data_IF_099816854120
#
_entry.id   IF_099816854120
#
_cell.length_a   1.000
_cell.length_b   1.000
_cell.length_c   1.000
_cell.angle_alpha   90.00
_cell.angle_beta   90.00
_cell.angle_gamma   90.00
#
_symmetry.space_group_name_H-M   'P 1'
#
loop_
_entity.id
_entity.type
_entity.pdbx_description
1 polymer ?
#
# COMPACT_ATOMS: atom_id res chain seq x y z
N UNK A 1 -7.67 -25.27 -17.03
CA UNK A 1 -7.78 -23.84 -16.45
C UNK A 1 -6.24 -24.45 -15.84
N UNK A 2 -5.79 -26.03 -15.09
CA UNK A 2 -4.92 -25.96 -14.35
C UNK A 2 -3.14 -25.91 -15.12
N UNK A 3 -3.41 -26.17 -16.25
CA UNK A 3 -2.22 -26.15 -17.17
C UNK A 3 -2.34 -24.73 -17.51
N UNK A 4 -2.37 -23.74 -17.97
CA UNK A 4 -2.45 -22.72 -17.78
C UNK A 4 -2.09 -21.71 -17.02
N UNK A 5 -2.27 -22.26 -15.78
CA UNK A 5 -2.06 -21.63 -14.41
C UNK A 5 -0.85 -22.12 -14.03
N UNK A 6 -0.41 -23.29 -14.52
CA UNK A 6 1.33 -23.83 -14.48
C UNK A 6 2.14 -22.72 -14.92
N UNK A 7 1.79 -22.09 -16.37
CA UNK A 7 2.15 -21.01 -16.89
C UNK A 7 2.66 -20.28 -16.71
N UNK A 8 1.31 -19.55 -16.10
CA UNK A 8 1.55 -18.13 -15.68
C UNK A 8 2.10 -17.85 -14.49
N UNK A 9 2.38 -19.40 -13.49
CA UNK A 9 3.12 -19.29 -12.12
C UNK A 9 4.73 -19.62 -12.64
N UNK A 10 4.71 -19.85 -13.36
CA UNK A 10 6.24 -20.04 -14.03
C UNK A 10 6.87 -18.72 -14.54
N UNK A 11 6.05 -17.85 -15.28
CA UNK A 11 6.35 -16.55 -15.75
C UNK A 11 6.34 -15.62 -14.44
N UNK A 12 5.50 -15.46 -13.93
CA UNK A 12 4.92 -14.90 -12.62
C UNK A 12 6.47 -14.81 -11.53
N UNK A 13 7.36 -16.46 -11.31
CA UNK A 13 8.51 -16.44 -10.83
C UNK A 13 9.61 -15.78 -11.88
N UNK A 14 9.79 -15.81 -13.22
CA UNK A 14 10.86 -15.12 -13.92
C UNK A 14 10.72 -13.59 -14.14
N UNK A 15 9.80 -13.36 -13.61
CA UNK A 15 9.14 -11.44 -13.53
C UNK A 15 9.35 -10.85 -12.64
N UNK A 16 8.98 -11.64 -11.30
CA UNK A 16 9.61 -11.29 -9.87
C UNK A 16 11.19 -10.79 -9.95
N UNK A 17 11.95 -12.03 -10.17
CA UNK A 17 13.52 -11.75 -9.92
C UNK A 17 13.57 -10.45 -11.45
N UNK A 18 13.43 -10.58 -12.27
CA UNK A 18 13.35 -9.60 -13.11
C UNK A 18 13.41 -8.03 -12.50
N UNK A 19 12.19 -8.05 -12.02
CA UNK A 19 11.64 -6.84 -11.63
C UNK A 19 12.54 -6.05 -9.96
N UNK A 20 12.72 -7.04 -9.70
CA UNK A 20 13.96 -7.12 -8.42
C UNK A 20 15.12 -6.48 -8.74
N UNK A 21 15.20 -6.87 -9.73
CA UNK A 21 17.17 -5.99 -10.13
C UNK A 21 16.96 -4.91 -10.20
N UNK A 22 15.20 -3.94 -10.50
CA UNK A 22 15.46 -2.88 -10.74
C UNK A 22 14.51 -1.91 -9.83
N UNK A 23 14.76 -2.71 -8.66
CA UNK A 23 14.08 -2.08 -6.72
C UNK A 23 15.27 -1.51 -6.41
N UNK A 24 16.11 -0.72 -6.61
CA UNK A 24 17.03 -0.43 -5.84
C UNK A 24 17.48 1.50 -6.43
N UNK A 25 17.65 2.33 -5.36
CA UNK A 25 17.61 3.36 -5.44
C UNK A 25 18.55 3.93 -6.85
N UNK A 26 19.57 3.16 -6.95
CA UNK A 26 21.07 3.50 -7.58
C UNK A 26 20.96 3.06 -9.33
N UNK A 27 19.41 2.44 -9.57
CA UNK A 27 19.30 2.12 -10.99
C UNK A 27 18.93 3.34 -11.79
N UNK A 28 19.20 3.28 -12.72
CA UNK A 28 18.86 4.38 -13.98
C UNK A 28 16.97 4.31 -13.78
N UNK A 29 16.56 5.47 -14.31
CA UNK A 29 15.15 6.21 -14.06
C UNK A 29 14.32 5.34 -14.88
N UNK A 30 15.20 5.30 -15.85
CA UNK A 30 14.14 4.83 -17.66
C UNK A 30 14.09 3.40 -17.32
N UNK A 31 15.02 2.47 -16.89
CA UNK A 31 14.67 0.97 -16.55
C UNK A 31 13.53 0.63 -15.51
N UNK A 32 13.92 1.75 -14.51
CA UNK A 32 12.81 1.40 -13.29
C UNK A 32 11.21 1.85 -13.73
N UNK A 33 10.80 2.58 -14.95
CA UNK A 33 9.93 3.11 -15.71
C UNK A 33 9.51 2.07 -16.75
N UNK A 34 10.76 1.32 -16.99
CA UNK A 34 10.27 0.36 -18.05
C UNK A 34 9.66 -1.08 -16.61
N UNK A 35 10.22 -1.08 -16.00
CA UNK A 35 9.85 -2.26 -14.56
C UNK A 35 8.36 -2.35 -14.94
N UNK A 36 8.34 -1.13 -14.04
CA UNK A 36 7.00 -0.50 -13.46
C UNK A 36 5.20 -0.65 -14.66
N UNK A 37 6.15 -0.35 -15.98
CA UNK A 37 5.57 -0.39 -16.89
C UNK A 37 5.19 -2.13 -17.21
N UNK A 38 6.09 -2.74 -17.44
CA UNK A 38 6.12 -4.13 -17.34
C UNK A 38 5.45 -5.02 -16.25
N UNK A 39 5.56 -4.51 -14.99
CA UNK A 39 4.76 -5.11 -13.98
C UNK A 39 3.24 -4.29 -14.15
N UNK A 40 2.98 -3.62 -14.31
CA UNK A 40 1.86 -3.12 -14.49
C UNK A 40 1.23 -4.52 -15.44
N UNK A 41 1.58 -3.90 -16.74
CA UNK A 41 1.02 -5.02 -17.46
C UNK A 41 0.76 -6.37 -17.45
N UNK A 42 1.79 -7.09 -16.23
CA UNK A 42 1.34 -8.25 -15.96
C UNK A 42 0.50 -8.19 -15.24
N UNK A 43 0.40 -7.88 -14.44
CA UNK A 43 -0.80 -7.45 -12.86
C UNK A 43 -2.23 -7.30 -13.47
N UNK A 44 -2.43 -6.74 -14.56
CA UNK A 44 -3.60 -6.18 -15.47
C UNK A 44 -4.24 -7.79 -15.88
N UNK A 45 -2.88 -8.42 -16.67
CA UNK A 45 -3.12 -10.06 -17.11
C UNK A 45 -3.61 -11.13 -16.09
N UNK A 46 -3.09 -10.66 -15.04
CA UNK A 46 -2.96 -11.69 -13.47
C UNK A 46 -4.68 -11.35 -13.39
N UNK A 47 -4.90 -10.18 -12.88
CA UNK A 47 -6.18 -9.39 -12.72
C UNK A 47 -7.42 -10.25 -13.71
N UNK A 48 -7.22 -9.79 -14.83
CA UNK A 48 -8.30 -10.36 -15.94
C UNK A 48 -8.27 -12.03 -15.52
N UNK A 49 -7.35 -12.87 -15.25
CA UNK A 49 -7.26 -14.66 -15.14
C UNK A 49 -8.10 -14.73 -13.72
N UNK A 50 -7.47 -14.33 -12.85
CA UNK A 50 -8.29 -13.92 -11.06
C UNK A 50 -10.25 -13.93 -11.59
N UNK A 51 -10.68 -13.16 -12.47
CA UNK A 51 -11.88 -12.70 -12.66
C UNK A 51 -12.27 -13.81 -13.21
N UNK A 52 -11.57 -14.55 -14.27
CA UNK A 52 -12.07 -16.00 -14.87
C UNK A 52 -12.20 -16.99 -14.14
N UNK A 53 -11.10 -17.37 -12.62
CA UNK A 53 -11.30 -17.87 -11.73
C UNK A 53 -11.87 -17.78 -10.95
N UNK A 54 -12.71 -16.70 -10.91
CA UNK A 54 -13.63 -16.45 -9.81
C UNK A 54 -15.30 -16.92 -10.73
N UNK A 55 -15.40 -16.12 -11.87
CA UNK A 55 -16.50 -16.98 -12.29
C UNK A 55 -17.03 -18.51 -12.39
N UNK A 56 -15.48 -19.03 -12.47
CA UNK A 56 -15.72 -20.77 -12.67
C UNK A 56 -15.57 -20.99 -11.77
N UNK A 57 -15.63 -20.39 -10.02
CA UNK A 57 -15.92 -20.57 -9.23
C UNK A 57 -14.71 -21.69 -8.35
N UNK A 58 -13.38 -21.42 -8.65
CA UNK A 58 -12.20 -21.71 -8.95
C UNK A 58 -11.62 -21.30 -7.75
N UNK A 59 -11.95 -21.26 -6.36
CA UNK A 59 -11.51 -20.61 -5.54
C UNK A 59 -9.86 -21.03 -5.45
N UNK A 60 -9.08 -22.00 -5.40
CA UNK A 60 -8.08 -22.22 -5.28
C UNK A 60 -7.06 -21.40 -6.18
N UNK A 61 -7.59 -21.56 -7.52
CA UNK A 61 -6.92 -20.71 -8.59
C UNK A 61 -6.66 -18.96 -7.86
N UNK A 62 -8.07 -18.94 -8.01
CA UNK A 62 -8.56 -17.48 -7.91
C UNK A 62 -7.96 -16.91 -6.61
N UNK A 63 -7.56 -17.92 -5.86
CA UNK A 63 -6.88 -17.10 -4.27
C UNK A 63 -5.12 -17.39 -4.91
N UNK A 64 -4.39 -17.82 -5.34
CA UNK A 64 -3.40 -18.45 -6.03
C UNK A 64 -3.10 -17.02 -6.99
N UNK A 65 -4.09 -16.76 -7.68
CA UNK A 65 -3.61 -15.41 -8.55
C UNK A 65 -4.15 -14.00 -8.05
N UNK A 66 -4.83 -14.01 -6.55
CA UNK A 66 -5.33 -12.79 -5.67
C UNK A 66 -3.94 -12.69 -4.81
N UNK A 67 -2.71 -13.91 -4.64
CA UNK A 67 -1.79 -13.93 -4.44
C UNK A 67 -1.01 -13.41 -4.96
N UNK A 68 -0.49 -13.62 -6.27
CA UNK A 68 0.15 -13.01 -7.10
C UNK A 68 0.06 -11.76 -7.38
N UNK A 69 -1.08 -10.92 -7.56
CA UNK A 69 -1.71 -9.40 -7.84
C UNK A 69 -1.22 -9.15 -6.60
N UNK A 70 -1.45 -9.58 -5.47
CA UNK A 70 -0.50 -8.48 -4.27
C UNK A 70 0.85 -8.68 -4.52
N UNK A 71 1.42 -9.48 -4.49
CA UNK A 71 2.70 -9.66 -4.38
C UNK A 71 3.85 -8.40 -5.87
N UNK A 72 3.03 -8.49 -6.49
CA UNK A 72 3.35 -7.71 -8.26
C UNK A 72 2.53 -6.52 -7.77
N UNK A 73 1.89 -6.16 -6.74
CA UNK A 73 0.91 -4.52 -6.64
C UNK A 73 2.40 -4.15 -5.55
N UNK A 74 2.60 -4.92 -4.37
CA UNK A 74 3.89 -4.87 -3.72
C UNK A 74 5.16 -4.61 -3.88
N UNK A 75 5.40 -5.16 -5.39
CA UNK A 75 6.61 -4.86 -6.01
C UNK A 75 6.52 -3.27 -7.01
N UNK A 76 5.81 -3.58 -7.25
CA UNK A 76 5.20 -2.31 -8.09
C UNK A 76 5.35 -1.29 -7.36
N UNK A 77 4.36 -0.78 -6.02
CA UNK A 77 4.97 -0.14 -5.15
C UNK A 77 6.48 0.26 -4.27
N UNK A 78 6.75 -0.55 -4.74
CA UNK A 78 8.29 -0.53 -4.14
C UNK A 78 9.33 0.10 -5.33
N UNK A 79 9.04 -0.34 -6.18
CA UNK A 79 9.75 0.53 -7.50
C UNK A 79 9.52 1.82 -7.25
N UNK A 80 8.00 2.61 -7.26
CA UNK A 80 7.10 3.33 -7.44
C UNK A 80 8.18 4.63 -6.29
N UNK A 81 8.65 3.98 -5.18
CA UNK A 81 8.76 4.63 -3.76
C UNK A 81 10.70 5.45 -4.33
N UNK A 82 11.39 4.48 -5.03
CA UNK A 82 12.56 5.08 -5.51
C UNK A 82 12.42 6.24 -7.20
N UNK A 83 11.51 6.01 -7.43
CA UNK A 83 10.70 7.37 -8.82
C UNK A 83 10.23 8.88 -7.61
N UNK A 84 9.72 8.30 -6.50
CA UNK A 84 8.99 9.56 -6.30
C UNK A 84 10.49 10.00 -5.01
N UNK A 85 11.47 9.12 -4.96
CA UNK A 85 12.59 9.50 -4.53
C UNK A 85 13.31 10.70 -5.16
N UNK A 86 13.79 10.15 -6.20
CA UNK A 86 14.33 10.95 -7.58
C UNK A 86 14.06 11.99 -7.61
N UNK A 87 12.07 12.42 -7.47
CA UNK A 87 11.86 13.34 -7.74
C UNK A 87 11.12 14.60 -6.84
N UNK A 88 12.32 14.01 -5.36
CA UNK A 88 11.83 14.66 -4.52
C UNK A 88 10.53 14.49 -3.64
N UNK A 89 9.51 13.81 -4.27
CA UNK A 89 8.02 13.44 -3.38
C UNK A 89 8.35 12.58 -2.58
N UNK A 90 8.81 12.74 -0.64
CA UNK A 90 9.53 12.25 0.04
C UNK A 90 7.91 11.73 0.51
N UNK A 91 7.20 12.22 0.82
CA UNK A 91 5.24 11.91 1.26
C UNK A 91 4.58 10.96 0.38
N UNK A 92 4.89 10.60 -0.97
CA UNK A 92 4.41 9.69 -2.42
C UNK A 92 5.58 8.61 -2.15
N UNK A 93 6.57 8.54 -1.74
CA UNK A 93 7.64 7.90 -1.68
C UNK A 93 6.84 7.03 0.12
N UNK A 94 6.91 7.71 0.65
CA UNK A 94 6.52 7.04 1.82
C UNK A 94 5.28 6.22 1.78
N UNK A 95 4.39 7.00 1.25
CA UNK A 95 3.37 5.94 1.09
C UNK A 95 2.73 5.07 0.04
N UNK A 96 4.12 4.89 -0.75
CA UNK A 96 4.04 3.56 -1.55
C UNK A 96 5.03 3.09 -0.87
N UNK A 97 5.44 2.89 -0.11
CA UNK A 97 6.32 2.11 0.86
C UNK A 97 5.29 1.41 2.06
N UNK A 98 4.08 2.14 2.28
CA UNK A 98 3.15 1.45 3.50
C UNK A 98 2.20 0.64 2.00
N UNK A 99 2.11 1.41 1.19
CA UNK A 99 1.17 0.50 -0.21
C UNK A 99 1.67 -0.77 -0.28
N UNK A 100 3.40 -0.93 -0.17
CA UNK A 100 3.90 -1.92 -0.45
C UNK A 100 3.91 -3.04 0.79
N UNK A 101 3.85 -2.49 1.64
CA UNK A 101 3.96 -3.23 2.95
C UNK A 101 2.87 -4.11 3.25
N UNK A 102 1.44 -2.97 2.93
CA UNK A 102 0.21 -3.57 3.16
C UNK A 102 -0.29 -4.78 2.14
N UNK A 103 0.05 -4.63 0.81
CA UNK A 103 0.25 -5.38 0.25
C UNK A 103 0.73 -6.92 0.13
N UNK A 104 1.74 -6.59 0.39
CA UNK A 104 2.46 -8.15 1.09
C UNK A 104 1.86 -8.88 2.26
N UNK A 105 1.31 -8.11 3.70
CA UNK A 105 0.31 -8.41 4.11
C UNK A 105 -0.53 -8.97 4.02
N UNK A 106 -1.07 -8.45 3.00
CA UNK A 106 -2.34 -9.74 2.25
C UNK A 106 -1.60 -10.76 1.08
N UNK A 107 -0.20 -10.52 0.54
CA UNK A 107 -0.24 -11.77 0.04
C UNK A 107 -0.20 -12.96 0.80
N UNK A 108 0.89 -12.46 2.20
CA UNK A 108 1.18 -13.81 3.18
C UNK A 108 0.14 -14.23 3.72
N UNK A 109 -1.39 -13.89 3.66
CA UNK A 109 -2.54 -14.47 4.06
C UNK A 109 -2.29 -15.47 3.41
N UNK A 110 -2.29 -15.68 2.17
CA UNK A 110 -2.78 -16.60 1.15
C UNK A 110 -1.64 -17.72 0.96
N UNK A 111 -0.72 -17.40 0.72
CA UNK A 111 0.78 -18.23 0.98
C UNK A 111 1.69 -17.42 1.29
N UNK A 112 2.69 -18.14 1.93
CA UNK A 112 3.59 -17.35 2.97
C UNK A 112 5.10 -18.82 2.85
N UNK A 113 6.15 -18.24 2.09
CA UNK A 113 7.38 -18.61 1.87
C UNK A 113 8.62 -17.24 1.43
N UNK A 114 9.81 -18.01 1.67
CA UNK A 114 10.58 -17.31 1.80
C UNK A 114 11.19 -16.12 1.10
N UNK A 115 10.75 -16.25 -0.47
CA UNK A 115 10.74 -15.17 -1.10
C UNK A 115 9.51 -13.79 -0.50
N UNK A 116 9.01 -13.96 0.08
CA UNK A 116 8.27 -12.76 0.16
C UNK A 116 8.56 -12.10 2.03
N UNK A 117 9.21 -13.25 2.68
CA UNK A 117 10.43 -12.56 3.59
C UNK A 117 11.24 -11.91 3.38
N UNK A 118 11.90 -12.38 1.74
CA UNK A 118 13.21 -11.57 1.83
C UNK A 118 12.70 -10.41 1.01
N UNK A 119 11.32 -10.24 0.63
CA UNK A 119 11.02 -9.01 0.11
C UNK A 119 10.51 -7.93 1.38
N UNK A 120 9.75 -8.36 2.13
CA UNK A 120 9.53 -8.41 3.74
C UNK A 120 10.71 -7.46 4.26
N UNK A 121 11.90 -8.17 4.10
CA UNK A 121 13.44 -7.62 5.04
C UNK A 121 13.70 -6.23 3.90
N UNK A 122 13.72 -6.29 2.89
CA UNK A 122 13.54 -5.47 1.86
C UNK A 122 13.42 -4.20 1.96
N UNK A 123 12.32 -4.19 2.43
CA UNK A 123 10.87 -2.88 2.66
C UNK A 123 11.04 -2.72 3.95
N UNK A 124 11.53 -3.51 5.45
CA UNK A 124 11.78 -3.12 6.20
C UNK A 124 13.40 -2.45 6.03
N UNK A 125 14.11 -2.53 5.45
CA UNK A 125 15.37 -2.10 5.45
C UNK A 125 15.25 -0.60 4.62
N UNK A 126 14.21 -0.59 3.52
CA UNK A 126 14.30 0.94 3.23
C UNK A 126 13.69 1.68 3.90
N UNK A 127 12.21 1.30 4.47
CA UNK A 127 11.90 2.26 5.80
C UNK A 127 12.88 2.81 6.82
N UNK A 128 13.94 1.52 7.23
CA UNK A 128 14.82 1.94 8.39
C UNK A 128 16.17 2.94 8.01
N UNK A 129 16.16 2.88 6.83
CA UNK A 129 17.64 3.32 6.14
C UNK A 129 17.26 4.52 5.46
N UNK A 130 15.82 4.62 4.56
CA UNK A 130 15.83 6.05 4.06
C UNK A 130 14.96 6.71 4.15
N UNK A 131 13.71 6.57 5.19
CA UNK A 131 12.87 7.42 6.29
C UNK A 131 13.29 8.01 7.33
N UNK A 132 12.95 9.22 7.65
CA UNK A 132 13.14 9.29 9.05
C UNK A 132 12.42 8.41 10.10
N UNK A 133 13.01 7.56 11.23
CA UNK A 133 12.45 7.44 12.05
C UNK A 133 11.06 7.95 12.86
N UNK A 134 10.28 7.42 12.55
CA UNK A 134 8.59 7.99 13.35
C UNK A 134 8.06 7.10 14.70
N UNK A 135 8.30 7.72 15.89
CA UNK A 135 7.78 7.28 16.70
C UNK A 135 5.86 7.54 17.11
N UNK A 136 5.40 8.15 16.02
CA UNK A 136 3.99 8.58 16.39
C UNK A 136 3.65 8.98 15.70
N UNK A 137 2.59 8.45 15.02
CA UNK A 137 1.50 8.39 14.28
C UNK A 137 0.12 9.49 14.37
N UNK A 138 -0.94 9.72 13.59
CA UNK A 138 -1.84 9.93 13.91
C UNK A 138 -2.76 9.19 13.11
N UNK A 139 -4.30 9.02 14.12
CA UNK A 139 -5.23 8.58 14.26
C UNK A 139 -6.47 9.52 14.48
N UNK A 140 -7.35 9.26 13.56
CA UNK A 140 -8.84 10.26 13.33
C UNK A 140 -9.83 9.15 13.84
N UNK A 141 -10.27 9.77 15.46
CA UNK A 141 -11.36 8.98 15.84
C UNK A 141 -12.64 9.58 14.88
N UNK A 142 -13.33 8.92 14.26
CA UNK A 142 -14.83 9.31 13.57
C UNK A 142 -16.03 8.43 14.20
N UNK A 143 -17.12 8.30 13.89
CA UNK A 143 -18.07 7.54 13.38
C UNK A 143 -18.29 7.86 11.72
N UNK A 144 -18.75 6.53 11.48
CA UNK A 144 -19.48 6.47 10.38
C UNK A 144 -20.69 5.67 9.96
N UNK A 145 -21.21 5.09 8.43
CA UNK A 145 -21.94 4.25 8.25
C UNK A 145 -20.99 3.46 8.57
N UNK A 146 -22.00 1.82 8.56
CA UNK A 146 -21.13 0.51 8.87
C UNK A 146 -20.57 0.27 7.19
N UNK A 147 -20.95 0.89 6.25
CA UNK A 147 -20.56 0.02 4.71
C UNK A 147 -20.90 -0.78 4.51
N UNK A 148 -20.85 -1.45 3.39
CA UNK A 148 -21.14 -2.30 2.25
C UNK A 148 -19.91 -3.52 2.34
N UNK A 149 -20.18 -5.00 2.29
CA UNK A 149 -19.39 -5.49 1.74
C UNK A 149 -18.49 -5.65 0.27
N UNK A 150 -17.19 -5.54 0.55
CA UNK A 150 -16.96 -5.64 -1.15
C UNK A 150 -17.35 -6.55 -1.78
N UNK A 151 -17.92 -8.10 -1.34
CA UNK A 151 -17.44 -9.20 -2.00
C UNK A 151 -19.71 -9.85 -2.23
N UNK A 152 -20.08 -9.58 -1.39
CA UNK A 152 -21.27 -9.65 -1.18
C UNK A 152 -22.55 -8.46 -1.35
N UNK A 153 -21.84 -7.06 -1.18
CA UNK A 153 -22.52 -6.18 -1.23
C UNK A 153 -23.90 -5.73 -0.50
N UNK A 154 -23.90 -6.35 0.45
CA UNK A 154 -25.03 -6.31 1.79
C UNK A 154 -24.35 -5.18 2.85
N UNK A 155 -25.25 -5.19 3.23
CA UNK A 155 -24.65 -4.47 4.63
C UNK A 155 -23.68 -5.19 5.72
N UNK A 156 -22.68 -4.62 6.40
CA UNK A 156 -21.79 -5.66 7.09
C UNK A 156 -22.87 -6.30 8.29
N UNK A 157 -23.83 -5.31 8.57
CA UNK A 157 -24.72 -6.12 9.55
C UNK A 157 -25.68 -7.81 9.25
N UNK A 158 -25.67 -7.57 8.07
CA UNK A 158 -26.25 -8.97 6.96
C UNK A 158 -25.51 -9.41 6.18
N UNK A 159 -24.03 -8.87 6.83
CA UNK A 159 -22.94 -9.84 6.24
C UNK A 159 -22.55 -11.15 6.76
N UNK A 160 -22.20 -12.61 6.04
CA UNK A 160 -21.32 -13.18 6.36
C UNK A 160 -20.14 -13.42 6.70
N UNK A 161 -19.43 -13.12 5.59
CA UNK A 161 -17.45 -12.92 5.74
C UNK A 161 -17.21 -12.06 6.39
N UNK A 162 -15.74 -12.44 7.13
CA UNK A 162 -15.48 -11.60 8.11
C UNK A 162 -14.73 -10.94 7.54
N UNK A 163 -14.55 -9.67 7.93
CA UNK A 163 -13.29 -8.71 7.51
C UNK A 163 -12.10 -8.55 7.61
N UNK A 164 -11.09 -8.38 6.82
CA UNK A 164 -10.07 -9.10 6.29
C UNK A 164 -9.84 -10.32 5.92
N UNK A 165 -10.90 -11.26 5.97
CA UNK A 165 -10.61 -12.45 5.39
C UNK A 165 -10.73 -12.96 3.71
N UNK A 166 -9.87 -13.51 3.00
CA UNK A 166 -9.79 -13.79 1.72
C UNK A 166 -11.02 -14.58 1.01
N UNK A 167 -11.81 -14.36 0.39
CA UNK A 167 -12.59 -15.64 -0.13
C UNK A 167 -12.81 -15.11 -1.86
N UNK A 168 -12.58 -16.53 -2.48
CA UNK A 168 -12.25 -16.66 -3.73
C UNK A 168 -11.87 -15.67 -4.77
N UNK A 169 -10.77 -15.28 -4.24
CA UNK A 169 -9.70 -14.26 -5.15
C UNK A 169 -9.91 -12.90 -4.56
N UNK A 170 -11.14 -12.38 -3.79
CA UNK A 170 -10.96 -11.25 -3.34
C UNK A 170 -11.02 -11.22 -1.40
N UNK A 171 -10.74 -10.12 -1.19
CA UNK A 171 -10.62 -9.99 -0.18
C UNK A 171 -11.81 -8.92 0.74
N UNK A 172 -12.40 -9.41 1.51
CA UNK A 172 -13.55 -8.71 1.92
C UNK A 172 -13.44 -7.68 2.75
N UNK A 173 -13.90 -6.00 2.30
CA UNK A 173 -13.30 -5.31 3.30
C UNK A 173 -14.72 -4.13 3.04
N UNK A 174 -14.48 -3.01 4.05
CA UNK A 174 -15.67 -2.12 4.00
C UNK A 174 -15.73 -1.24 2.53
N UNK A 175 -16.93 -0.71 1.79
CA UNK A 175 -17.12 -0.20 1.03
C UNK A 175 -18.34 0.97 1.31
N UNK A 176 -18.22 1.91 0.44
CA UNK A 176 -19.37 2.57 0.50
C UNK A 176 -19.98 3.57 2.09
N UNK A 177 -18.67 3.61 2.94
CA UNK A 177 -18.86 4.43 3.76
C UNK A 177 -18.62 5.50 3.75
N UNK A 178 -19.99 6.30 4.36
CA UNK A 178 -20.73 7.14 4.43
C UNK A 178 -20.78 8.18 5.83
N UNK A 179 -21.51 9.25 6.00
CA UNK A 179 -21.76 10.22 6.91
C UNK A 179 -20.67 10.02 7.93
N UNK A 180 -19.45 10.40 7.63
CA UNK A 180 -18.06 10.48 8.38
C UNK A 180 -18.21 11.66 9.35
N UNK A 181 -18.05 11.35 10.61
CA UNK A 181 -17.93 12.80 11.25
C UNK A 181 -17.13 12.14 12.77
N UNK A 182 -15.80 13.49 12.22
CA UNK A 182 -15.01 13.41 13.03
C UNK A 182 -14.80 13.67 14.79
N UNK A 183 -14.19 13.26 15.91
CA UNK A 183 -14.25 13.41 17.06
C UNK A 183 -13.12 14.06 17.51
N UNK A 184 -12.15 13.30 17.34
CA UNK A 184 -10.53 13.88 17.58
C UNK A 184 -9.44 13.27 16.54
N UNK A 185 -8.42 13.61 16.53
CA UNK A 185 -7.34 12.84 16.35
C UNK A 185 -6.34 12.78 17.73
N UNK A 186 -5.53 11.39 17.88
CA UNK A 186 -5.03 10.74 18.91
C UNK A 186 -3.49 10.61 18.11
N UNK A 187 -1.95 11.17 18.43
CA UNK A 187 -0.91 10.83 18.88
C UNK A 187 -0.82 9.25 19.53
N UNK A 188 -0.61 8.02 18.25
CA UNK A 188 -0.41 7.18 18.95
C UNK A 188 1.30 6.65 18.27
N UNK A 189 1.59 4.97 18.66
CA UNK A 189 2.41 4.42 18.23
C UNK A 189 2.07 3.52 17.72
N UNK A 190 0.62 2.93 17.37
CA UNK A 190 0.45 1.65 16.06
C UNK A 190 -0.54 2.19 15.70
N UNK A 191 -0.65 3.02 14.16
CA UNK A 191 -1.71 3.69 13.40
C UNK A 191 -2.55 2.38 13.00
N UNK A 192 -4.04 2.51 12.24
CA UNK A 192 -4.81 1.55 11.39
C UNK A 192 -3.92 2.02 10.01
N UNK A 193 -3.10 3.25 10.30
CA UNK A 193 -2.47 3.76 8.66
C UNK A 193 -1.62 4.40 8.91
N UNK A 194 -0.34 4.14 8.48
CA UNK A 194 0.77 4.77 8.76
C UNK A 194 0.99 5.49 8.16
N UNK A 195 0.37 6.11 6.65
CA UNK A 195 0.12 7.04 6.30
C UNK A 195 0.12 8.61 6.72
N UNK A 196 -0.76 8.38 8.06
CA UNK A 196 -1.23 9.31 8.83
C UNK A 196 0.15 9.76 9.58
N UNK A 197 0.39 11.21 9.15
CA UNK A 197 1.87 11.37 9.76
C UNK A 197 1.93 12.82 9.91
N UNK A 198 2.60 13.94 10.78
CA UNK A 198 2.87 15.31 10.59
C UNK A 198 3.84 15.48 9.48
N UNK A 199 3.59 16.07 8.00
CA UNK A 199 4.11 16.03 7.19
C UNK A 199 4.63 17.66 6.98
N UNK A 200 4.53 18.61 7.86
CA UNK A 200 5.53 20.20 8.45
C UNK A 200 5.03 20.32 9.59
N UNK A 201 5.97 21.01 10.48
CA UNK A 201 5.66 21.18 11.64
C UNK A 201 6.33 22.95 11.94
N UNK A 202 6.05 23.99 12.34
CA UNK A 202 6.14 25.69 12.96
C UNK A 202 7.34 25.29 14.03
N UNK A 203 8.76 25.84 14.20
CA UNK A 203 9.47 26.21 14.27
C UNK A 203 10.15 27.56 14.28
N UNK A 204 10.26 28.28 15.93
CA UNK A 204 10.79 29.36 15.91
C UNK A 204 9.86 30.12 14.55
N UNK A 205 10.64 31.36 14.47
CA UNK A 205 9.52 31.63 13.06
C UNK A 205 9.29 31.34 11.37
N UNK A 206 9.62 29.82 11.84
CA UNK A 206 9.54 28.95 10.08
C UNK A 206 8.71 27.84 10.52
N UNK A 207 7.72 27.64 9.06
CA UNK A 207 7.41 26.21 9.04
C UNK A 207 8.24 25.31 8.33
N UNK A 208 8.67 23.60 9.21
CA UNK A 208 9.77 23.23 8.64
C UNK A 208 9.21 21.79 7.96
N UNK A 209 9.91 21.05 6.99
CA UNK A 209 9.19 20.10 6.09
C UNK A 209 9.64 18.81 6.94
N UNK A 210 8.70 17.68 7.51
CA UNK A 210 9.08 16.59 8.71
C UNK A 210 10.18 15.57 7.73
N UNK A 211 10.15 15.56 6.14
CA UNK A 211 11.06 14.54 5.78
C UNK A 211 12.88 15.03 5.34
N UNK A 212 12.59 16.17 4.81
CA UNK A 212 13.88 16.71 4.52
C UNK A 212 14.74 18.37 5.41
N UNK A 213 13.41 18.54 6.57
CA UNK A 213 14.13 19.66 7.53
C UNK A 213 14.37 20.89 7.05
N UNK A 214 14.01 20.90 5.44
CA UNK A 214 13.94 22.32 4.96
C UNK A 214 12.66 23.28 5.73
N UNK A 215 13.94 24.62 5.57
CA UNK A 215 12.27 25.52 5.60
C UNK A 215 11.42 26.10 4.13
N UNK A 216 10.12 25.73 4.35
CA UNK A 216 8.83 25.86 3.78
C UNK A 216 8.79 27.18 3.43
N UNK A 217 8.58 27.57 4.65
CA UNK A 217 7.91 29.58 5.13
C UNK A 217 8.72 29.97 5.94
N UNK A 218 9.09 31.22 5.43
CA UNK A 218 8.90 32.03 7.11
C UNK A 218 7.87 33.15 7.06
N UNK A 219 7.60 33.30 8.15
CA UNK A 219 6.64 34.20 8.60
C UNK A 219 7.03 35.16 10.21
N UNK A 220 5.94 35.99 9.95
CA UNK A 220 6.49 37.11 10.89
C UNK A 220 6.43 37.01 12.51
N UNK A 221 5.69 36.13 12.00
CA UNK A 221 5.08 35.51 13.84
C UNK A 221 5.86 34.22 13.94
N UNK A 222 6.06 33.89 15.53
CA UNK A 222 6.11 32.37 16.12
C UNK A 222 5.27 31.21 15.50
N UNK A 223 5.67 30.23 14.76
CA UNK A 223 4.85 29.18 14.25
C UNK A 223 5.14 27.81 15.68
N UNK A 224 5.08 28.21 16.61
CA UNK A 224 5.39 27.11 17.46
C UNK A 224 3.77 26.54 18.02
N UNK A 225 4.23 25.75 18.12
CA UNK A 225 3.00 24.70 18.23
C UNK A 225 1.64 24.19 16.99
N UNK A 226 2.42 24.86 15.80
CA UNK A 226 1.42 24.73 14.57
C UNK A 226 2.15 23.20 13.62
N UNK A 227 1.27 22.59 13.17
CA UNK A 227 1.33 21.30 12.29
C UNK A 227 0.70 20.97 11.43
N UNK A 228 1.11 20.55 10.47
CA UNK A 228 0.32 19.96 9.30
C UNK A 228 0.46 18.73 9.09
N UNK A 229 -0.76 17.75 8.99
CA UNK A 229 -0.53 16.35 8.88
C UNK A 229 -1.67 15.99 7.76
N UNK A 230 -1.61 14.40 7.63
CA UNK A 230 -2.39 13.87 7.27
C UNK A 230 -3.30 13.19 8.22
N UNK A 231 -4.40 13.47 8.53
CA UNK A 231 -4.95 13.01 9.69
C UNK A 231 -5.88 11.79 9.30
N UNK A 232 -6.11 11.18 8.12
CA UNK A 232 -7.09 10.30 7.64
C UNK A 232 -7.18 10.27 5.95
N UNK A 233 -6.93 8.76 5.77
CA UNK A 233 -6.99 8.79 4.73
C UNK A 233 -8.28 7.67 4.18
N UNK A 234 -9.00 7.89 2.94
CA UNK A 234 -9.56 6.67 2.11
C UNK A 234 -8.85 6.13 1.39
N UNK A 235 -7.50 6.34 1.24
CA UNK A 235 -6.80 5.21 -0.05
C UNK A 235 -7.25 4.21 0.19
N UNK A 236 -7.49 2.97 -0.53
CA UNK A 236 -8.13 2.03 -0.73
C UNK A 236 -6.66 1.32 -1.66
N UNK A 237 -6.31 -0.09 -1.44
CA UNK A 237 -5.30 -0.73 -2.17
C UNK A 237 -6.16 -1.09 -3.18
N UNK A 238 -5.56 -1.21 -4.57
CA UNK A 238 -6.13 -2.20 -5.70
C UNK A 238 -6.22 -3.25 -5.59
N UNK A 239 -7.29 -3.33 -4.74
CA UNK A 239 -7.66 -5.13 -4.56
C UNK A 239 -8.49 -5.98 -5.34
N UNK A 240 -9.29 -4.97 -6.13
CA UNK A 240 -9.88 -5.66 -7.14
C UNK A 240 -9.69 -6.20 -8.49
#
# INVERSE_FOLDING_TARGET
MNKKFKEIHTEFCEKIDTFQKYNYYSINIDLKNIAIHDCSEFREYIRKVKHQAIREENSAIANQLFHMQCVLNSILSSLKIWIFLQSSEFKHAWDSLIDAQEYLSIAKKINNYDGLSNLEDHLNSIEKSIFPKRKIYLSAAFTSTIGKCSICHKTFQECEHIENNIYCGQLCYRKDIENIKGNHIALVEDPKDRRCIVTSYGQENSIIDSFTLQEIEVKEDTQEGLFHARILSFAKLDLD
#
